data_IF_312246393429
#
_entry.id   IF_312246393429
#
_cell.length_a   1.000
_cell.length_b   1.000
_cell.length_c   1.000
_cell.angle_alpha   90.00
_cell.angle_beta   90.00
_cell.angle_gamma   90.00
#
_symmetry.space_group_name_H-M   'P 1'
#
loop_
_entity.id
_entity.type
_entity.pdbx_description
1 polymer ?
#
# COMPACT_ATOMS: atom_id res chain seq x y z
N UNK A 1 -11.64 37.52 -21.00
CA UNK A 1 -12.18 37.66 -19.28
C UNK A 1 -12.12 35.86 -19.23
N UNK A 2 -11.22 35.58 -18.57
CA UNK A 2 -11.21 33.99 -18.21
C UNK A 2 -12.28 34.02 -17.23
N UNK A 3 -12.87 32.72 -16.99
CA UNK A 3 -14.15 32.26 -15.79
C UNK A 3 -13.86 31.73 -14.94
N UNK A 4 -14.38 32.35 -13.81
CA UNK A 4 -13.77 31.79 -12.70
C UNK A 4 -13.88 30.11 -12.28
N UNK A 5 -14.46 29.32 -12.59
CA UNK A 5 -15.29 28.23 -12.72
C UNK A 5 -13.62 27.27 -13.02
N UNK A 6 -13.15 27.56 -14.13
CA UNK A 6 -12.14 26.81 -14.58
C UNK A 6 -10.70 26.31 -13.78
N UNK A 7 -10.78 27.60 -12.79
CA UNK A 7 -9.81 27.44 -11.77
C UNK A 7 -10.19 26.41 -10.40
N UNK A 8 -11.60 26.42 -9.52
CA UNK A 8 -11.83 25.63 -9.05
C UNK A 8 -11.76 24.55 -9.17
N UNK A 9 -12.01 23.63 -10.30
CA UNK A 9 -12.06 22.48 -10.77
C UNK A 9 -10.27 21.85 -10.84
N UNK A 10 -9.57 22.87 -11.47
CA UNK A 10 -8.20 22.20 -11.96
C UNK A 10 -7.71 22.70 -10.03
N UNK A 11 -8.05 23.36 -9.23
CA UNK A 11 -7.53 23.62 -8.19
C UNK A 11 -7.81 22.06 -7.17
N UNK A 12 -9.15 21.54 -7.17
CA UNK A 12 -9.60 20.46 -6.93
C UNK A 12 -8.64 18.89 -7.35
N UNK A 13 -8.64 18.64 -8.90
CA UNK A 13 -7.86 17.72 -9.47
C UNK A 13 -6.65 17.71 -8.84
N UNK A 14 -5.88 18.74 -8.72
CA UNK A 14 -4.63 19.08 -8.09
C UNK A 14 -4.78 18.15 -6.69
N UNK A 15 -5.65 19.04 -6.16
CA UNK A 15 -5.65 18.15 -4.82
C UNK A 15 -6.09 16.65 -4.20
N UNK A 16 -6.52 16.31 -5.21
CA UNK A 16 -7.26 14.93 -5.41
C UNK A 16 -5.96 13.96 -5.79
N UNK A 17 -4.74 14.81 -7.02
CA UNK A 17 -3.89 14.13 -7.41
C UNK A 17 -2.88 13.58 -6.41
N UNK A 18 -2.12 14.74 -5.18
CA UNK A 18 -1.45 14.91 -4.27
C UNK A 18 -2.14 14.09 -3.02
N UNK A 19 -3.07 13.19 -2.77
CA UNK A 19 -3.84 12.75 -1.75
C UNK A 19 -3.49 11.18 -2.52
N UNK A 20 -3.51 10.92 -3.94
CA UNK A 20 -3.95 9.86 -4.35
C UNK A 20 -2.28 9.18 -4.13
N UNK A 21 -1.23 10.28 -4.22
CA UNK A 21 0.25 9.68 -4.13
C UNK A 21 0.35 9.63 -2.54
N UNK A 22 0.37 10.43 -1.37
CA UNK A 22 0.07 10.42 -0.55
C UNK A 22 -0.14 9.30 -0.11
N UNK A 23 -1.49 8.27 -0.12
CA UNK A 23 -1.95 7.59 0.10
C UNK A 23 -1.43 6.11 -0.26
N UNK A 24 -0.54 6.07 -1.37
CA UNK A 24 0.10 4.98 -2.61
C UNK A 24 1.20 5.04 -1.23
N UNK A 25 2.04 6.29 -1.13
CA UNK A 25 3.15 6.11 -0.43
C UNK A 25 3.31 5.44 0.73
N UNK A 26 1.89 6.01 1.58
CA UNK A 26 1.72 5.36 2.60
C UNK A 26 1.55 3.98 2.74
N UNK A 27 1.15 3.83 2.07
CA UNK A 27 0.55 2.29 1.29
C UNK A 27 1.56 1.13 1.12
N UNK A 28 2.79 2.14 0.77
CA UNK A 28 4.35 1.12 0.46
C UNK A 28 4.94 1.42 1.89
N UNK A 29 4.77 2.00 2.73
CA UNK A 29 5.79 2.16 3.71
C UNK A 29 4.97 1.33 4.76
N UNK A 30 3.85 0.64 4.91
CA UNK A 30 3.09 0.46 5.57
C UNK A 30 3.48 -1.52 5.19
N UNK A 31 3.24 -1.67 3.58
CA UNK A 31 4.48 -2.71 3.53
C UNK A 31 5.83 -2.97 4.09
N UNK A 32 6.08 -2.23 3.35
CA UNK A 32 7.69 -2.45 4.17
C UNK A 32 7.78 -2.44 5.64
N UNK A 33 7.39 -1.83 6.47
CA UNK A 33 6.69 -2.28 8.05
C UNK A 33 6.60 -3.61 8.13
N UNK A 34 5.70 -3.94 7.57
CA UNK A 34 5.17 -5.54 7.59
C UNK A 34 6.03 -6.65 7.20
N UNK A 35 7.26 -6.40 6.08
CA UNK A 35 8.27 -7.10 6.05
C UNK A 35 9.03 -7.19 7.11
N UNK A 36 9.47 -6.30 8.02
CA UNK A 36 10.20 -6.07 8.88
C UNK A 36 9.66 -6.91 10.32
N UNK A 37 8.55 -6.75 10.09
CA UNK A 37 7.72 -7.89 11.40
C UNK A 37 7.47 -9.10 10.91
N UNK A 38 7.52 -8.90 10.19
CA UNK A 38 7.53 -10.73 9.72
C UNK A 38 9.36 -11.30 9.84
N UNK A 39 10.09 -10.61 9.49
CA UNK A 39 11.46 -11.47 9.99
C UNK A 39 11.88 -11.36 11.18
N UNK A 40 11.14 -10.33 12.09
CA UNK A 40 11.28 -10.20 13.49
C UNK A 40 10.39 -11.37 14.01
N UNK A 41 9.54 -11.72 13.52
CA UNK A 41 8.24 -12.78 14.36
C UNK A 41 8.89 -14.11 13.84
N UNK A 42 9.65 -13.97 12.40
CA UNK A 42 10.34 -15.53 12.15
C UNK A 42 11.70 -15.43 12.76
N UNK A 43 12.14 -14.78 13.03
CA UNK A 43 13.54 -15.01 13.97
C UNK A 43 13.26 -15.58 15.60
N UNK A 44 12.30 -14.54 16.08
CA UNK A 44 11.46 -15.04 17.48
C UNK A 44 11.10 -16.40 17.13
N UNK A 45 9.86 -16.98 16.30
CA UNK A 45 9.66 -18.17 16.07
C UNK A 45 10.99 -19.45 16.38
N UNK A 46 11.91 -19.29 15.29
CA UNK A 46 13.28 -19.83 15.47
C UNK A 46 13.75 -19.74 16.71
N UNK A 47 14.03 -18.98 17.44
CA UNK A 47 14.64 -19.27 18.89
C UNK A 47 13.87 -19.44 19.87
N UNK A 48 12.80 -19.01 19.88
CA UNK A 48 11.53 -19.79 20.54
C UNK A 48 11.32 -21.39 20.44
N UNK A 49 11.59 -21.82 19.22
CA UNK A 49 11.29 -23.18 18.98
C UNK A 49 12.80 -24.10 19.02
N UNK A 50 13.77 -23.46 19.11
CA UNK A 50 15.36 -24.09 19.39
C UNK A 50 15.16 -24.04 21.22
N UNK A 51 14.78 -23.10 21.96
CA UNK A 51 14.53 -23.16 23.24
C UNK A 51 13.90 -23.91 23.95
N UNK A 52 12.53 -23.94 23.10
CA UNK A 52 11.13 -24.92 23.83
C UNK A 52 11.71 -26.49 24.33
N UNK A 53 11.04 -26.92 25.11
CA UNK A 53 10.89 -28.73 25.10
C UNK A 53 9.41 -29.25 24.54
N UNK A 54 8.44 -28.17 24.52
CA UNK A 54 7.50 -27.92 23.74
C UNK A 54 7.44 -27.82 22.61
N UNK A 55 8.16 -28.43 21.89
CA UNK A 55 8.29 -28.33 20.29
C UNK A 55 7.03 -27.63 19.10
N UNK A 56 5.77 -29.17 19.75
CA UNK A 56 4.42 -29.70 19.00
C UNK A 56 4.08 -27.81 18.75
N UNK A 57 3.39 -27.72 19.82
CA UNK A 57 2.91 -26.71 20.01
C UNK A 57 3.41 -25.37 19.69
N UNK A 58 4.88 -25.41 19.75
CA UNK A 58 5.38 -23.77 18.82
C UNK A 58 5.35 -24.00 17.47
N UNK A 59 5.46 -24.87 17.00
CA UNK A 59 5.32 -25.66 15.68
C UNK A 59 4.12 -25.20 15.33
N UNK A 60 2.80 -26.09 15.52
CA UNK A 60 1.81 -25.29 15.35
C UNK A 60 1.19 -23.96 15.24
N UNK A 61 1.31 -23.28 16.61
CA UNK A 61 1.36 -21.65 16.44
C UNK A 61 2.31 -20.94 15.30
N UNK A 62 2.95 -21.54 14.89
CA UNK A 62 4.10 -21.36 13.73
C UNK A 62 3.80 -21.37 12.75
N UNK A 63 2.86 -22.52 12.21
CA UNK A 63 1.81 -22.55 10.92
C UNK A 63 0.98 -21.83 11.30
N UNK A 64 0.11 -21.41 11.79
CA UNK A 64 -1.33 -20.21 11.97
C UNK A 64 -0.56 -18.67 12.20
N UNK A 65 0.58 -18.99 11.99
CA UNK A 65 1.16 -17.56 12.48
C UNK A 65 1.79 -17.31 10.79
N UNK A 66 2.06 -18.24 9.80
CA UNK A 66 2.65 -18.23 8.48
C UNK A 66 1.21 -18.06 7.64
N UNK A 67 0.48 -18.95 8.11
CA UNK A 67 -1.14 -18.21 7.18
C UNK A 67 -1.65 -16.84 7.46
N UNK A 68 -1.62 -16.89 8.70
CA UNK A 68 -1.88 -15.20 9.10
C UNK A 68 -0.90 -13.87 7.98
N UNK A 69 0.20 -14.13 8.29
CA UNK A 69 1.34 -13.54 7.63
C UNK A 69 0.90 -13.20 6.37
N UNK A 70 0.88 -14.15 5.41
CA UNK A 70 1.03 -14.48 4.28
C UNK A 70 -0.56 -13.69 3.65
N UNK A 71 -1.85 -14.31 4.56
CA UNK A 71 -2.84 -13.45 4.14
C UNK A 71 -2.69 -11.90 4.16
N UNK A 72 -2.25 -11.28 5.32
CA UNK A 72 -1.85 -10.07 5.39
C UNK A 72 -0.83 -9.31 4.47
N UNK A 73 -0.12 -10.13 4.00
CA UNK A 73 0.94 -9.63 2.80
C UNK A 73 0.18 -9.36 1.62
N UNK A 74 -0.75 -10.53 1.47
CA UNK A 74 -1.33 -10.38 0.46
C UNK A 74 -2.55 -9.06 0.34
N UNK A 75 -3.11 -8.85 1.47
CA UNK A 75 -4.26 -7.84 1.23
C UNK A 75 -3.42 -6.28 1.47
N UNK A 76 -2.38 -6.04 2.14
CA UNK A 76 -1.36 -4.87 1.66
C UNK A 76 -0.59 -4.92 0.03
N UNK A 77 -0.40 -5.56 -0.19
CA UNK A 77 -0.07 -5.91 -1.70
C UNK A 77 -1.42 -5.64 -2.87
N UNK A 78 -2.44 -5.44 -2.71
CA UNK A 78 -3.59 -5.57 -3.14
C UNK A 78 -4.23 -3.98 -2.75
N UNK A 79 -3.95 -3.44 -1.83
CA UNK A 79 -3.63 -1.86 -1.43
C UNK A 79 -3.24 -1.09 -2.14
N UNK A 80 -1.80 -1.66 -2.11
CA UNK A 80 -0.37 -1.41 -3.03
C UNK A 80 -0.99 -0.62 -4.26
N UNK A 81 -1.84 -1.92 -4.94
CA UNK A 81 -2.20 -2.30 -6.22
C UNK A 81 -3.23 -1.43 -6.71
N UNK A 82 -3.88 -1.04 -5.92
CA UNK A 82 -5.01 -0.31 -5.95
C UNK A 82 -4.82 0.79 -5.98
N UNK A 83 -3.94 2.21 -4.92
CA UNK A 83 -3.66 2.93 -5.01
C UNK A 83 -2.87 3.39 -5.88
N UNK A 84 -2.04 2.85 -6.49
CA UNK A 84 -1.25 3.18 -7.81
C UNK A 84 -1.75 2.92 -9.12
N UNK A 85 -2.97 1.89 -9.32
CA UNK A 85 -4.25 2.26 -10.24
C UNK A 85 -4.88 3.61 -10.72
N UNK A 86 -5.21 3.59 -9.14
CA UNK A 86 -5.90 4.90 -8.63
C UNK A 86 -4.93 6.13 -9.55
N UNK A 87 -3.83 6.19 -8.92
CA UNK A 87 -2.73 7.18 -9.44
C UNK A 87 -2.12 7.30 -10.88
N UNK A 88 -2.50 6.26 -11.12
CA UNK A 88 -2.43 5.81 -13.06
C UNK A 88 -3.25 6.40 -14.01
N UNK A 89 -4.96 6.45 -13.44
CA UNK A 89 -5.76 6.56 -13.61
C UNK A 89 -5.92 8.65 -13.85
N UNK A 90 -5.68 8.91 -12.41
CA UNK A 90 -5.99 10.47 -12.36
C UNK A 90 -4.55 10.70 -13.60
N UNK A 91 -3.58 10.45 -13.55
CA UNK A 91 -2.08 10.73 -14.35
C UNK A 91 -2.73 10.94 -15.93
N UNK A 92 -3.10 9.64 -16.35
CA UNK A 92 -4.21 10.27 -18.02
C UNK A 92 -5.09 10.77 -17.95
N UNK A 93 -5.76 11.32 -16.78
CA UNK A 93 -6.85 12.11 -16.96
C UNK A 93 -6.21 13.47 -17.14
N UNK A 94 -5.39 13.98 -16.49
CA UNK A 94 -4.46 15.13 -16.13
C UNK A 94 -4.01 15.24 -17.77
N UNK A 95 -3.40 14.55 -18.06
CA UNK A 95 -2.62 14.38 -19.40
C UNK A 95 -3.25 14.71 -21.01
N UNK A 96 -4.67 13.96 -20.76
CA UNK A 96 -6.08 14.43 -22.00
C UNK A 96 -6.23 15.79 -22.31
N UNK A 97 -6.57 16.46 -20.13
CA UNK A 97 -7.36 17.86 -20.51
C UNK A 97 -6.09 18.59 -20.72
N UNK A 98 -4.89 18.61 -20.98
CA UNK A 98 -3.64 19.14 -21.21
C UNK A 98 -3.68 19.30 -22.72
N UNK A 99 -3.99 18.16 -23.30
CA UNK A 99 -3.90 18.61 -24.58
C UNK A 99 -5.23 19.27 -25.69
N UNK A 100 -6.20 18.76 -24.54
CA UNK A 100 -7.36 19.50 -25.17
C UNK A 100 -7.35 20.97 -25.00
N UNK A 101 -6.70 21.20 -24.19
CA UNK A 101 -6.85 23.07 -24.37
C UNK A 101 -5.75 23.58 -24.81
N UNK A 102 -4.79 22.72 -25.43
CA UNK A 102 -3.60 23.58 -26.69
C UNK A 102 -4.35 23.72 -28.16
N UNK A 103 -5.43 23.20 -28.24
CA UNK A 103 -6.11 23.05 -29.73
C UNK A 103 -7.44 24.10 -29.67
#
# INVERSE_FOLDING_TARGET
>A
MLTPISNVHHLRELSESEDDALRFHNSLQELRGLRSHIHHAADYCEMAFLKSKDKKTLMDNTKEYICRAVVTVVDHIGTVSHNLNCRLANTDRVSRLSSESTA
#
